data_IF_845117473358
#
_entry.id   IF_845117473358
#
_cell.length_a   1.000
_cell.length_b   1.000
_cell.length_c   1.000
_cell.angle_alpha   90.00
_cell.angle_beta   90.00
_cell.angle_gamma   90.00
#
_symmetry.space_group_name_H-M   'P 1'
#
loop_
_entity.id
_entity.type
_entity.pdbx_description
1 polymer ?
#
# COMPACT_ATOMS: atom_id res chain seq x y z
N UNK A 1 2.74 10.19 62.62
CA UNK A 1 2.21 9.87 61.59
C UNK A 1 2.15 11.41 60.83
N UNK A 2 3.50 10.83 60.19
CA UNK A 2 3.85 11.84 58.85
C UNK A 2 3.28 11.98 58.09
N UNK A 3 2.91 12.92 57.27
CA UNK A 3 1.73 12.40 55.83
C UNK A 3 2.87 12.81 54.19
N UNK A 4 3.00 12.17 53.88
CA UNK A 4 3.34 11.80 52.61
C UNK A 4 2.86 12.50 51.57
N UNK A 5 3.76 13.64 50.95
CA UNK A 5 3.49 14.22 50.10
C UNK A 5 3.41 13.75 48.39
N UNK A 6 2.48 13.43 48.06
CA UNK A 6 2.59 12.72 46.41
C UNK A 6 2.78 13.71 45.63
N UNK A 7 3.98 13.92 44.97
CA UNK A 7 4.07 15.32 43.69
C UNK A 7 4.13 13.91 42.21
N UNK A 8 2.65 13.72 41.71
CA UNK A 8 2.52 13.72 40.25
C UNK A 8 3.19 14.70 39.39
N UNK A 9 4.36 14.28 39.03
CA UNK A 9 5.16 14.95 37.77
C UNK A 9 4.24 14.00 36.71
N UNK A 10 3.67 15.22 36.01
CA UNK A 10 2.77 14.59 34.66
C UNK A 10 3.48 14.92 33.57
N UNK A 11 4.60 13.79 33.11
CA UNK A 11 5.45 14.04 31.55
C UNK A 11 4.61 14.93 30.64
N UNK A 12 4.44 15.87 30.34
CA UNK A 12 4.06 16.62 29.26
C UNK A 12 4.87 16.10 28.36
N UNK A 13 4.48 14.82 27.51
CA UNK A 13 5.01 14.62 25.83
C UNK A 13 4.88 15.48 25.23
N UNK A 14 5.81 16.55 24.69
CA UNK A 14 5.77 17.43 23.29
C UNK A 14 5.95 16.50 22.49
N UNK A 15 4.75 16.58 21.88
CA UNK A 15 4.92 16.36 20.19
C UNK A 15 5.33 17.03 19.76
N UNK A 16 6.95 17.07 19.83
CA UNK A 16 7.45 18.13 18.28
C UNK A 16 6.80 18.18 16.83
N UNK A 17 5.77 18.62 16.49
CA UNK A 17 5.24 18.48 14.98
C UNK A 17 6.46 19.36 14.63
N UNK A 18 6.62 17.97 13.36
CA UNK A 18 8.00 18.45 12.24
C UNK A 18 7.19 19.03 11.38
N UNK A 19 7.51 20.11 10.95
CA UNK A 19 6.94 20.82 9.52
C UNK A 19 7.06 20.38 8.33
N UNK A 20 6.55 19.70 7.30
CA UNK A 20 6.69 19.35 6.51
C UNK A 20 7.74 19.84 5.68
N UNK A 21 8.55 19.10 5.38
CA UNK A 21 10.21 19.80 4.70
C UNK A 21 10.08 19.41 3.10
N UNK A 22 9.21 18.55 2.38
CA UNK A 22 8.95 18.42 1.29
C UNK A 22 7.94 18.58 0.56
N UNK A 23 8.19 19.43 -0.87
CA UNK A 23 6.85 19.64 -1.62
C UNK A 23 6.21 18.85 -1.82
N UNK A 24 5.44 18.29 -1.80
CA UNK A 24 4.25 17.24 -2.56
C UNK A 24 3.50 17.77 -3.16
N UNK A 25 2.99 17.45 -4.48
CA UNK A 25 1.79 18.15 -5.19
C UNK A 25 1.42 16.88 -5.94
N UNK A 26 0.29 16.79 -5.67
CA UNK A 26 -0.83 15.82 -5.93
C UNK A 26 -1.17 16.01 -7.60
N UNK A 27 -1.36 15.17 -8.45
CA UNK A 27 -1.82 15.80 -9.52
C UNK A 27 -3.40 15.50 -9.93
N UNK A 28 -3.60 16.55 -11.23
CA UNK A 28 -4.56 16.70 -11.40
C UNK A 28 -6.32 16.00 -11.51
N UNK A 29 -5.86 14.57 -11.48
CA UNK A 29 -6.45 13.93 -12.19
C UNK A 29 -6.73 12.75 -10.06
N UNK A 30 -6.08 13.12 -9.48
CA UNK A 30 -6.15 13.02 -8.04
C UNK A 30 -5.82 11.06 -7.31
N UNK A 31 -4.56 10.45 -8.27
CA UNK A 31 -4.54 9.03 -8.00
C UNK A 31 -3.40 8.95 -7.97
N UNK A 32 -2.07 10.11 -8.01
CA UNK A 32 -0.84 10.12 -8.27
C UNK A 32 -0.22 11.23 -7.51
N UNK A 33 0.74 11.17 -6.60
CA UNK A 33 1.85 12.13 -6.35
C UNK A 33 3.10 12.69 -6.64
N UNK A 34 3.65 13.48 -6.62
CA UNK A 34 4.98 13.66 -6.52
C UNK A 34 5.80 14.28 -5.46
N UNK A 35 6.98 14.06 -5.05
CA UNK A 35 7.97 14.37 -4.05
C UNK A 35 9.07 15.19 -4.31
N UNK A 36 9.55 16.58 -4.19
CA UNK A 36 10.62 17.08 -5.10
C UNK A 36 11.16 17.23 -3.71
N UNK A 37 12.80 16.49 -3.49
CA UNK A 37 13.64 16.49 -3.06
C UNK A 37 14.97 17.17 -3.75
N UNK A 38 16.04 17.69 -2.43
CA UNK A 38 17.01 18.71 -3.17
C UNK A 38 17.65 18.01 -4.13
N UNK A 39 18.53 18.47 -4.92
CA UNK A 39 19.94 17.57 -5.85
C UNK A 39 20.29 16.58 -5.36
N UNK A 40 21.21 17.04 -3.99
CA UNK A 40 21.77 16.76 -3.50
C UNK A 40 20.87 15.28 -2.33
N UNK A 41 19.77 15.15 -2.03
CA UNK A 41 19.41 14.01 -1.59
C UNK A 41 18.78 13.07 -2.44
N UNK A 42 18.54 13.57 -3.48
CA UNK A 42 17.84 12.78 -4.64
C UNK A 42 19.23 11.46 -5.26
N UNK A 43 20.34 12.67 -5.25
CA UNK A 43 21.75 11.80 -5.62
C UNK A 43 22.09 10.84 -4.69
N UNK A 44 21.84 10.93 -3.58
CA UNK A 44 22.24 10.04 -2.17
C UNK A 44 21.16 9.25 -2.45
N UNK A 45 19.73 9.59 -2.15
CA UNK A 45 18.43 8.15 -2.28
C UNK A 45 19.09 6.94 -3.93
N UNK A 46 19.90 7.61 -4.54
CA UNK A 46 20.08 6.63 -5.89
C UNK A 46 21.33 6.35 -5.55
N UNK A 47 22.40 6.22 -4.90
CA UNK A 47 23.55 5.90 -5.19
C UNK A 47 23.98 5.65 -3.59
N UNK A 48 23.54 5.74 -2.84
CA UNK A 48 23.92 4.87 -1.40
C UNK A 48 22.44 3.86 -0.84
N UNK A 49 21.37 3.55 -1.80
CA UNK A 49 20.41 3.00 -1.51
C UNK A 49 19.85 3.30 0.07
N UNK A 50 19.06 4.76 0.55
CA UNK A 50 18.78 5.28 1.47
C UNK A 50 17.29 4.69 1.66
N UNK A 51 16.56 3.99 0.77
CA UNK A 51 15.48 3.07 1.16
C UNK A 51 15.80 2.07 2.46
N UNK A 52 16.78 1.39 1.98
CA UNK A 52 17.37 0.77 2.96
C UNK A 52 17.78 1.44 4.06
N UNK A 53 18.11 2.76 4.63
CA UNK A 53 18.65 2.97 5.54
C UNK A 53 17.04 3.50 6.63
N UNK A 54 17.17 3.00 7.45
CA UNK A 54 15.86 2.92 8.26
C UNK A 54 15.25 4.24 8.59
N UNK A 55 16.51 4.98 9.20
CA UNK A 55 16.47 6.26 9.99
C UNK A 55 16.17 7.45 8.48
N UNK A 56 16.23 7.30 7.18
CA UNK A 56 16.17 8.46 5.88
C UNK A 56 15.27 7.64 5.93
N UNK A 57 14.49 6.50 5.51
CA UNK A 57 13.11 6.14 4.70
C UNK A 57 12.03 6.71 6.08
N UNK A 58 12.14 6.08 7.39
CA UNK A 58 11.33 7.11 8.17
C UNK A 58 10.98 7.75 8.26
N UNK A 59 11.61 8.73 8.02
CA UNK A 59 11.74 10.31 7.92
C UNK A 59 10.95 10.74 6.83
N UNK A 60 11.19 10.34 5.53
CA UNK A 60 10.79 10.29 4.14
C UNK A 60 8.93 10.36 4.78
N UNK A 61 8.74 9.21 4.85
CA UNK A 61 7.54 8.52 5.25
C UNK A 61 6.65 9.35 6.35
N UNK A 62 7.24 9.97 7.47
CA UNK A 62 6.85 10.52 8.37
C UNK A 62 6.11 12.40 7.74
N UNK A 63 7.69 12.72 6.89
CA UNK A 63 7.09 13.75 6.13
C UNK A 63 5.82 13.54 5.02
N UNK A 64 5.96 12.58 4.40
CA UNK A 64 4.56 12.37 3.83
C UNK A 64 3.31 12.64 4.68
N UNK A 65 3.21 11.72 5.39
CA UNK A 65 1.95 11.96 6.52
C UNK A 65 1.67 13.29 7.20
N UNK A 66 2.67 14.35 6.62
CA UNK A 66 2.40 15.53 7.50
C UNK A 66 1.53 15.87 6.12
N UNK A 67 1.17 15.63 5.26
CA UNK A 67 0.43 16.14 3.88
C UNK A 67 -0.86 15.14 3.91
N UNK A 68 -0.82 13.76 4.14
CA UNK A 68 -1.77 13.07 3.95
C UNK A 68 -2.49 12.41 5.41
N UNK A 69 -3.91 11.93 5.00
CA UNK A 69 -4.47 11.53 5.93
C UNK A 69 -4.18 9.82 6.51
N UNK A 70 -4.21 9.35 7.12
CA UNK A 70 -3.78 7.92 7.68
C UNK A 70 -4.85 6.75 7.23
N UNK A 71 -4.90 6.96 5.71
CA UNK A 71 -5.74 6.38 4.87
C UNK A 71 -5.57 5.26 3.71
N UNK A 72 -3.81 4.90 3.79
CA UNK A 72 -3.37 3.85 2.84
C UNK A 72 -2.83 2.85 3.44
N UNK A 73 -3.17 2.01 2.76
CA UNK A 73 -2.49 0.43 3.67
C UNK A 73 -0.75 0.25 2.39
N UNK A 74 -0.71 1.02 1.83
CA UNK A 74 0.64 0.92 0.92
C UNK A 74 1.00 2.35 0.80
N UNK A 75 2.38 2.47 0.64
CA UNK A 75 2.70 3.86 -0.22
C UNK A 75 3.89 3.58 -1.01
N UNK A 76 3.73 3.35 -1.89
CA UNK A 76 5.31 3.70 -3.43
C UNK A 76 5.77 4.84 -3.49
N UNK A 77 6.78 4.43 -3.50
CA UNK A 77 7.85 5.25 -4.02
C UNK A 77 8.47 5.14 -5.46
N UNK A 78 8.63 5.55 -6.19
CA UNK A 78 8.87 5.57 -7.52
C UNK A 78 10.18 6.33 -8.05
N UNK A 79 11.04 5.93 -8.85
CA UNK A 79 12.03 7.29 -9.04
C UNK A 79 11.63 8.17 -10.46
N UNK A 80 12.05 8.94 -10.84
CA UNK A 80 11.69 9.30 -11.72
C UNK A 80 12.74 8.86 -12.91
N UNK A 81 13.26 7.81 -13.02
CA UNK A 81 14.63 7.63 -13.87
C UNK A 81 13.97 7.26 -14.63
N UNK A 82 14.19 7.27 -16.11
CA UNK A 82 14.16 6.27 -17.90
C UNK A 82 14.95 4.78 -17.50
N UNK A 83 15.94 4.78 -16.33
CA UNK A 83 16.99 3.67 -16.55
C UNK A 83 17.30 2.81 -14.96
N UNK A 84 16.82 2.03 -14.85
CA UNK A 84 17.36 1.68 -13.09
C UNK A 84 18.80 2.10 -12.80
N UNK A 85 19.13 2.71 -11.74
CA UNK A 85 20.85 3.08 -10.73
C UNK A 85 21.12 1.56 -11.26
N UNK A 86 22.48 1.54 -11.33
CA UNK A 86 22.81 0.34 -11.23
C UNK A 86 23.32 -0.23 -10.62
N UNK A 87 23.21 0.30 -8.87
CA UNK A 87 23.33 -0.24 -7.44
C UNK A 87 21.92 -0.60 -6.88
N UNK A 88 21.28 -0.05 -7.60
CA UNK A 88 20.14 -0.35 -6.75
C UNK A 88 19.12 -1.49 -7.11
N UNK A 89 18.52 -2.69 -6.35
CA UNK A 89 17.36 -3.20 -7.14
C UNK A 89 16.25 -2.94 -7.71
N UNK A 90 15.43 -3.66 -8.81
CA UNK A 90 14.87 -3.64 -9.69
C UNK A 90 13.27 -2.81 -8.71
N UNK A 91 12.96 -3.85 -7.79
CA UNK A 91 12.23 -2.97 -6.96
C UNK A 91 12.24 -3.51 -4.82
N UNK A 92 12.08 -2.74 -4.35
CA UNK A 92 12.08 -3.68 -2.81
C UNK A 92 10.83 -3.21 -2.03
N UNK A 93 10.38 -4.24 -0.91
CA UNK A 93 9.29 -3.84 -0.35
C UNK A 93 9.67 -4.01 1.05
N UNK A 94 9.38 -2.65 1.96
CA UNK A 94 9.40 -3.21 3.93
C UNK A 94 8.04 -2.74 4.26
N UNK A 95 8.41 -4.11 4.93
CA UNK A 95 6.93 -4.55 5.85
C UNK A 95 6.65 -3.40 6.92
N UNK A 96 5.90 -3.19 7.49
CA UNK A 96 5.29 -2.08 8.47
C UNK A 96 4.44 -2.33 9.17
N UNK A 97 3.60 -3.33 9.29
CA UNK A 97 2.87 -3.44 9.95
C UNK A 97 2.34 -4.98 9.30
N UNK A 98 1.98 -6.02 10.63
CA UNK A 98 1.60 -7.04 10.35
C UNK A 98 0.42 -7.73 11.43
N UNK A 99 -0.68 -8.29 11.03
CA UNK A 99 -1.98 -8.13 11.96
C UNK A 99 -2.51 -10.07 11.30
N UNK A 100 -1.84 -10.43 10.39
CA UNK A 100 -1.92 -11.69 10.08
C UNK A 100 -0.74 -12.99 10.55
N UNK A 101 -2.23 -13.64 11.39
CA UNK A 101 -0.99 -15.03 11.78
C UNK A 101 -1.16 -16.19 10.36
N UNK A 102 -0.55 -17.20 10.70
CA UNK A 102 -0.83 -18.30 9.51
C UNK A 102 -0.04 -18.19 8.41
N UNK A 103 1.15 -17.14 7.89
CA UNK A 103 1.53 -16.82 7.02
C UNK A 103 3.21 -16.76 7.47
N UNK A 104 3.85 -17.54 8.89
CA UNK A 104 5.20 -17.94 8.97
C UNK A 104 5.77 -16.04 9.47
N UNK A 105 4.62 -15.20 10.07
CA UNK A 105 5.03 -13.79 10.26
C UNK A 105 4.54 -13.75 11.60
N UNK A 106 5.27 -13.16 12.77
CA UNK A 106 4.62 -12.54 13.53
C UNK A 106 3.62 -11.58 13.33
N UNK A 107 3.21 -11.07 14.41
CA UNK A 107 2.10 -9.90 14.88
C UNK A 107 3.18 -8.90 14.72
N UNK A 108 3.06 -7.80 14.55
CA UNK A 108 4.05 -6.55 14.83
C UNK A 108 3.17 -5.06 14.28
N UNK A 109 3.11 -4.21 14.47
CA UNK A 109 3.07 -2.99 14.58
C UNK A 109 4.00 -1.57 14.74
N UNK A 110 5.27 -1.33 13.65
CA UNK A 110 5.72 -0.20 13.70
C UNK A 110 5.28 1.02 12.92
N UNK A 111 3.93 0.95 12.79
CA UNK A 111 3.45 2.31 11.58
C UNK A 111 3.83 3.98 12.77
N UNK A 112 3.73 3.90 13.74
CA UNK A 112 4.08 4.63 14.45
C UNK A 112 5.27 5.77 13.94
N UNK A 113 6.71 4.35 13.40
CA UNK A 113 8.01 5.33 13.07
C UNK A 113 7.78 5.83 11.50
N UNK A 114 6.65 5.51 10.89
CA UNK A 114 6.37 6.17 9.41
C UNK A 114 5.35 7.36 10.17
N UNK A 115 4.66 7.32 10.91
CA UNK A 115 4.15 9.02 10.69
C UNK A 115 2.44 8.06 10.58
N UNK A 116 2.07 6.90 10.54
CA UNK A 116 0.86 6.50 10.83
C UNK A 116 0.30 5.86 11.73
N UNK A 117 -0.82 5.56 11.86
CA UNK A 117 -1.63 5.74 13.30
C UNK A 117 -2.39 4.16 13.10
N UNK A 118 -1.71 3.31 12.79
CA UNK A 118 -1.86 2.21 12.27
C UNK A 118 -2.25 1.53 11.29
N UNK A 119 -2.55 2.11 10.07
CA UNK A 119 -3.34 1.61 8.94
C UNK A 119 -2.08 0.82 7.92
N UNK A 120 -0.89 1.47 7.75
CA UNK A 120 0.37 1.25 6.88
C UNK A 120 0.80 -0.44 7.34
N UNK A 121 0.65 -1.03 5.84
CA UNK A 121 1.27 -2.86 5.83
C UNK A 121 2.44 -2.88 5.48
N UNK A 122 2.92 -1.86 4.50
CA UNK A 122 3.70 -2.12 3.99
C UNK A 122 4.43 -0.53 2.79
N UNK A 123 5.70 0.20 2.64
CA UNK A 123 6.32 0.80 1.74
C UNK A 123 6.87 0.14 1.00
N UNK A 124 6.79 0.73 -0.63
CA UNK A 124 7.68 0.24 -1.67
C UNK A 124 8.83 1.01 -2.39
N UNK A 125 9.76 0.70 -2.45
CA UNK A 125 10.57 1.60 -3.84
C UNK A 125 10.76 0.98 -4.81
N UNK A 126 9.78 1.60 -6.23
CA UNK A 126 10.72 0.90 -7.33
C UNK A 126 11.57 1.98 -7.61
N UNK A 127 12.97 1.53 -9.13
CA UNK A 127 13.75 2.05 -9.16
C UNK A 127 13.48 2.97 -10.58
N UNK A 128 12.54 2.74 -11.40
CA UNK A 128 12.42 3.20 -12.93
C UNK A 128 10.46 3.66 -12.70
N UNK A 129 10.66 4.54 -13.48
CA UNK A 129 9.27 5.28 -13.50
C UNK A 129 8.23 4.33 -14.27
N UNK A 130 8.65 3.54 -14.90
CA UNK A 130 7.50 2.35 -15.70
C UNK A 130 7.45 1.45 -14.91
N UNK A 131 8.74 1.13 -13.44
CA UNK A 131 8.50 0.21 -12.83
C UNK A 131 6.79 -0.35 -11.87
N UNK A 132 6.05 0.42 -11.80
CA UNK A 132 4.72 0.34 -11.36
C UNK A 132 4.39 -1.00 -12.07
N UNK A 133 4.09 -0.43 -13.63
CA UNK A 133 3.15 -1.03 -14.29
C UNK A 133 4.17 -2.04 -15.39
N UNK A 134 4.99 -1.75 -15.53
CA UNK A 134 5.72 -2.92 -16.54
C UNK A 134 7.01 -3.84 -15.44
N UNK A 135 7.18 -3.17 -14.46
CA UNK A 135 8.15 -3.96 -13.59
C UNK A 135 8.20 -4.75 -12.90
N UNK A 136 8.81 -5.40 -11.00
CA UNK A 136 8.44 -6.13 -10.11
C UNK A 136 7.38 -5.66 -9.15
N UNK A 137 6.39 -4.56 -9.37
CA UNK A 137 5.01 -3.99 -7.97
C UNK A 137 4.91 -5.17 -7.94
N UNK A 138 4.38 -6.08 -8.54
CA UNK A 138 3.65 -7.46 -8.07
C UNK A 138 4.31 -8.44 -7.40
N UNK A 139 5.40 -8.36 -7.59
CA UNK A 139 6.43 -9.16 -7.03
C UNK A 139 7.19 -8.89 -5.39
N UNK A 140 7.45 -6.99 -5.82
CA UNK A 140 7.92 -6.74 -4.14
C UNK A 140 6.01 -6.61 -3.72
N UNK A 141 5.08 -6.78 -4.49
CA UNK A 141 3.75 -6.44 -3.50
C UNK A 141 3.05 -7.98 -2.00
N UNK A 142 4.11 -8.68 -3.05
CA UNK A 142 3.61 -10.09 -2.84
C UNK A 142 4.96 -10.18 -1.37
N UNK A 143 5.86 -10.29 -1.15
CA UNK A 143 6.31 -9.94 0.10
C UNK A 143 5.65 -9.33 1.17
N UNK A 144 4.94 -8.54 1.39
CA UNK A 144 4.25 -8.28 2.24
C UNK A 144 3.37 -9.41 3.37
N UNK A 145 2.86 -11.08 2.79
CA UNK A 145 2.66 -12.30 2.67
C UNK A 145 3.50 -13.17 2.55
N UNK A 146 4.02 -13.21 1.64
CA UNK A 146 5.11 -14.53 1.79
C UNK A 146 6.32 -14.40 1.17
N UNK A 147 7.29 -15.41 0.86
CA UNK A 147 7.22 -16.84 1.60
C UNK A 147 7.99 -16.95 2.94
N UNK A 148 7.09 -16.59 4.42
CA UNK A 148 8.15 -16.77 5.68
C UNK A 148 7.96 -17.54 6.43
N UNK A 149 7.59 -18.97 6.22
CA UNK A 149 6.99 -20.20 6.47
C UNK A 149 7.32 -21.64 6.51
N UNK A 150 7.05 -21.30 4.84
CA UNK A 150 7.85 -23.05 4.08
C UNK A 150 9.39 -22.62 4.18
N UNK A 151 9.92 -23.72 4.80
CA UNK A 151 11.41 -23.65 4.70
C UNK A 151 12.14 -23.99 2.97
N UNK A 152 11.89 -23.02 1.86
CA UNK A 152 12.07 -23.42 1.03
C UNK A 152 13.85 -22.95 0.99
N UNK A 153 14.88 -23.90 -0.51
CA UNK A 153 16.34 -23.41 -1.00
C UNK A 153 16.08 -22.83 -2.34
N UNK A 154 17.61 -22.71 -2.44
CA UNK A 154 18.11 -22.76 -3.86
C UNK A 154 19.22 -22.78 -3.88
N UNK A 155 20.12 -22.80 -5.08
CA UNK A 155 21.66 -22.65 -5.56
C UNK A 155 21.55 -21.85 -6.43
N UNK A 156 23.21 -21.51 -6.04
CA UNK A 156 23.61 -19.92 -6.94
C UNK A 156 24.01 -20.29 -8.24
N UNK A 157 24.33 -21.55 -8.41
CA UNK A 157 24.29 -21.51 -10.02
C UNK A 157 23.97 -23.11 -10.61
N UNK A 158 23.63 -23.61 -11.61
CA UNK A 158 23.84 -25.05 -12.44
C UNK A 158 25.73 -25.31 -12.24
N UNK A 159 25.41 -26.84 -11.65
CA UNK A 159 26.01 -27.60 -11.67
C UNK A 159 26.24 -28.91 -10.66
N UNK A 160 26.88 -29.66 -10.31
CA UNK A 160 26.87 -30.73 -8.93
C UNK A 160 27.56 -30.75 -8.09
N UNK A 161 27.34 -31.49 -7.05
CA UNK A 161 28.04 -31.15 -5.50
C UNK A 161 28.06 -29.75 -5.16
N UNK A 162 26.61 -29.16 -5.50
CA UNK A 162 25.99 -28.31 -4.97
C UNK A 162 25.74 -28.14 -3.53
N UNK A 163 25.58 -27.27 -2.63
CA UNK A 163 24.70 -27.12 -1.44
C UNK A 163 23.93 -25.93 -1.48
N UNK A 164 22.82 -26.56 -1.23
CA UNK A 164 21.70 -25.57 -1.33
C UNK A 164 21.52 -24.42 0.17
N UNK A 165 20.72 -23.62 -0.07
CA UNK A 165 20.69 -22.17 1.07
C UNK A 165 19.16 -21.90 1.02
N UNK A 166 18.91 -21.54 2.07
CA UNK A 166 17.72 -21.02 2.64
C UNK A 166 17.51 -19.59 1.56
N UNK A 167 16.01 -20.19 0.97
CA UNK A 167 15.85 -19.27 0.11
C UNK A 167 14.82 -18.18 0.21
N UNK A 168 13.82 -18.05 1.92
CA UNK A 168 13.26 -17.57 1.99
C UNK A 168 13.20 -16.12 1.88
N UNK A 169 12.53 -14.93 1.42
CA UNK A 169 11.02 -15.15 1.39
C UNK A 169 10.97 -15.89 0.24
N UNK A 170 11.55 -16.21 -0.85
CA UNK A 170 10.91 -17.03 -2.46
C UNK A 170 10.91 -18.60 -1.98
N UNK A 171 10.28 -18.92 -3.33
CA UNK A 171 9.53 -19.96 -3.67
C UNK A 171 10.75 -21.05 -3.74
N UNK A 172 12.02 -20.99 -4.61
CA UNK A 172 13.02 -21.49 -4.68
C UNK A 172 12.68 -22.91 -5.82
N UNK A 173 13.57 -24.10 -5.12
CA UNK A 173 12.54 -25.35 -5.87
C UNK A 173 11.47 -26.01 -4.77
N UNK A 174 10.25 -25.25 -5.57
CA UNK A 174 8.51 -25.11 -4.77
C UNK A 174 8.07 -25.17 -5.87
N UNK A 175 6.86 -26.21 -5.93
CA UNK A 175 5.95 -26.81 -6.98
C UNK A 175 5.18 -25.60 -6.38
N UNK A 176 4.26 -25.49 -7.74
CA UNK A 176 2.42 -24.89 -7.59
C UNK A 176 1.56 -24.91 -8.67
N UNK A 177 0.46 -24.79 -8.80
CA UNK A 177 -0.45 -24.60 -9.78
C UNK A 177 0.48 -24.53 -10.56
N UNK A 178 1.12 -22.87 -10.94
CA UNK A 178 1.57 -21.92 -11.40
C UNK A 178 2.77 -21.38 -11.13
N UNK A 179 3.92 -21.36 -12.19
CA UNK A 179 5.03 -20.26 -11.32
C UNK A 179 4.18 -19.05 -10.75
N UNK A 180 5.00 -18.65 -9.57
CA UNK A 180 4.58 -17.21 -8.73
C UNK A 180 5.27 -16.42 -8.88
N UNK A 181 4.84 -15.05 -8.23
CA UNK A 181 5.56 -14.28 -8.38
C UNK A 181 6.72 -13.98 -7.61
N UNK A 182 7.41 -14.89 -6.58
CA UNK A 182 7.94 -15.08 -6.02
C UNK A 182 8.95 -16.68 -6.36
N UNK A 183 8.59 -16.85 -7.55
CA UNK A 183 9.54 -17.84 -8.08
C UNK A 183 8.39 -19.22 -8.16
N UNK A 184 9.07 -20.95 -8.60
CA UNK A 184 9.15 -22.07 -8.15
C UNK A 184 8.34 -22.38 -9.50
N UNK A 185 8.25 -23.87 -9.66
CA UNK A 185 7.91 -23.99 -10.60
C UNK A 185 6.47 -24.72 -11.01
N UNK A 186 6.03 -25.07 -12.07
CA UNK A 186 4.32 -25.84 -12.31
C UNK A 186 4.64 -26.96 -11.93
N UNK A 187 3.86 -27.48 -10.73
CA UNK A 187 3.75 -28.96 -10.08
C UNK A 187 3.35 -29.93 -11.50
N UNK A 188 2.48 -29.69 -12.14
CA UNK A 188 2.41 -30.53 -13.25
C UNK A 188 2.94 -31.12 -14.13
N UNK A 189 3.96 -29.77 -14.48
CA UNK A 189 5.83 -30.55 -14.92
C UNK A 189 6.50 -31.15 -14.40
N UNK A 190 6.44 -31.93 -12.79
CA UNK A 190 7.43 -32.40 -12.29
C UNK A 190 7.40 -34.03 -12.87
N UNK A 191 8.62 -34.07 -13.46
CA UNK A 191 8.98 -36.01 -13.71
C UNK A 191 9.66 -36.69 -12.66
N UNK A 192 9.30 -37.33 -11.71
CA UNK A 192 10.20 -38.21 -10.88
C UNK A 192 10.83 -39.37 -12.09
N UNK A 193 12.15 -39.01 -11.91
CA UNK A 193 13.22 -40.24 -12.50
C UNK A 193 13.85 -40.76 -11.70
N UNK A 194 13.78 -41.19 -10.71
CA UNK A 194 14.02 -42.11 -9.41
C UNK A 194 14.86 -41.69 -8.92
N UNK A 195 15.76 -42.16 -7.66
CA UNK A 195 17.27 -42.19 -7.40
C UNK A 195 17.36 -40.61 -6.75
N UNK A 196 16.14 -39.52 -6.36
CA UNK A 196 16.18 -38.33 -6.02
C UNK A 196 16.42 -37.46 -7.44
N UNK A 197 16.35 -38.00 -8.52
CA UNK A 197 16.44 -36.55 -9.83
C UNK A 197 15.09 -36.40 -10.42
N UNK A 198 14.90 -35.15 -10.41
CA UNK A 198 14.21 -34.74 -10.90
C UNK A 198 13.91 -34.18 -12.57
N UNK A 199 12.91 -33.97 -13.14
CA UNK A 199 13.01 -32.62 -14.30
C UNK A 199 11.48 -32.04 -13.77
N UNK A 200 11.56 -30.27 -14.52
CA UNK A 200 10.66 -29.81 -14.15
C UNK A 200 10.62 -28.76 -15.38
N UNK A 201 9.37 -28.07 -15.84
CA UNK A 201 9.55 -26.93 -16.66
C UNK A 201 10.72 -26.06 -16.34
N UNK A 202 11.34 -25.15 -17.24
CA UNK A 202 11.92 -23.70 -16.87
C UNK A 202 11.35 -23.24 -15.65
N UNK A 203 12.10 -22.45 -15.15
CA UNK A 203 11.50 -21.53 -13.56
C UNK A 203 12.50 -20.60 -13.69
N UNK A 204 12.26 -19.43 -12.63
CA UNK A 204 13.22 -18.81 -11.99
C UNK A 204 12.64 -19.16 -10.80
N UNK A 205 14.14 -19.67 -10.02
CA UNK A 205 13.64 -19.73 -8.00
C UNK A 205 13.32 -18.71 -7.47
N UNK A 206 13.23 -17.66 -7.95
CA UNK A 206 12.81 -15.81 -7.41
C UNK A 206 11.77 -15.38 -7.86
N UNK A 207 12.33 -15.29 -9.34
CA UNK A 207 10.61 -14.70 -9.46
C UNK A 207 10.37 -15.42 -11.32
N UNK A 208 9.24 -15.27 -11.68
CA UNK A 208 8.76 -15.53 -13.03
C UNK A 208 8.41 -14.90 -14.01
N UNK A 209 8.35 -13.23 -13.57
CA UNK A 209 8.06 -12.48 -14.68
C UNK A 209 7.66 -11.17 -14.58
N UNK A 210 7.95 -10.86 -12.61
CA UNK A 210 7.13 -9.49 -12.15
C UNK A 210 5.51 -9.69 -12.99
N UNK A 211 5.25 -8.14 -13.43
CA UNK A 211 3.98 -8.48 -13.16
C UNK A 211 3.71 -9.15 -15.05
N UNK A 212 4.33 -9.93 -15.69
CA UNK A 212 3.73 -10.60 -16.38
C UNK A 212 3.09 -11.88 -16.12
N UNK A 213 3.04 -11.90 -15.28
CA UNK A 213 2.14 -12.88 -14.32
C UNK A 213 1.06 -13.26 -13.33
N UNK A 214 0.35 -14.00 -13.28
CA UNK A 214 -0.72 -13.19 -11.77
C UNK A 214 0.11 -14.00 -10.67
N UNK A 215 -0.60 -14.10 -9.44
CA UNK A 215 -0.49 -14.62 -8.31
C UNK A 215 -0.91 -16.27 -8.70
N UNK A 216 -0.01 -16.72 -7.98
CA UNK A 216 -0.29 -18.61 -7.62
C UNK A 216 -1.48 -18.76 -6.65
N UNK A 217 -1.98 -20.25 -6.83
CA UNK A 217 -2.83 -20.46 -5.63
C UNK A 217 -2.13 -20.36 -4.22
N UNK A 218 -1.01 -20.66 -4.32
CA UNK A 218 -0.60 -20.48 -2.75
C UNK A 218 0.06 -19.10 -1.93
N UNK A 219 0.28 -18.35 -3.21
CA UNK A 219 -0.02 -16.95 -3.21
C UNK A 219 -1.20 -16.47 -2.85
N UNK A 220 -2.49 -16.84 -3.25
CA UNK A 220 -3.50 -16.68 -3.33
C UNK A 220 -4.32 -16.80 -1.92
N UNK A 221 -3.86 -17.77 -1.62
CA UNK A 221 -4.14 -18.40 0.02
C UNK A 221 -2.96 -17.34 1.12
N UNK A 222 -2.17 -17.21 1.20
CA UNK A 222 -1.40 -16.44 1.94
C UNK A 222 -1.73 -14.80 2.33
N UNK A 223 -2.40 -14.27 1.13
CA UNK A 223 -3.09 -13.27 0.81
C UNK A 223 -4.56 -13.45 1.31
N UNK A 224 -4.51 -14.27 1.53
CA UNK A 224 -6.50 -14.31 1.84
C UNK A 224 -7.56 -14.45 0.92
N UNK A 225 -7.12 -14.73 -0.34
CA UNK A 225 -8.02 -14.61 -1.45
C UNK A 225 -8.45 -15.78 -1.84
N UNK A 226 -8.17 -16.65 -1.38
CA UNK A 226 -8.62 -18.08 -1.31
C UNK A 226 -8.86 -18.90 -0.03
N UNK A 227 -9.29 -19.47 0.22
CA UNK A 227 -9.74 -20.57 1.01
C UNK A 227 -8.41 -21.58 1.55
N UNK A 228 -7.98 -22.26 2.44
CA UNK A 228 -6.61 -23.51 2.53
C UNK A 228 -6.97 -24.70 1.37
N UNK A 229 -8.19 -24.91 1.18
CA UNK A 229 -8.83 -26.06 0.45
C UNK A 229 -8.80 -25.75 -1.06
N UNK A 230 -8.47 -24.17 -1.60
CA UNK A 230 -7.89 -24.00 -3.11
C UNK A 230 -6.41 -24.76 -3.32
N UNK A 231 -5.46 -24.45 -2.27
CA UNK A 231 -4.13 -25.03 -2.63
C UNK A 231 -4.17 -26.55 -2.66
N UNK A 232 -3.76 -26.59 -4.13
CA UNK A 232 -3.10 -28.52 -4.55
C UNK A 232 -1.99 -29.03 -3.63
N UNK A 233 -2.23 -29.71 -3.47
CA UNK A 233 -0.56 -30.72 -2.80
C UNK A 233 0.84 -30.35 -3.93
N UNK A 234 1.56 -30.03 -2.94
CA UNK A 234 2.56 -29.39 -3.90
C UNK A 234 3.95 -30.08 -3.07
N UNK A 235 4.96 -29.80 -3.82
CA UNK A 235 6.41 -30.44 -3.30
C UNK A 235 7.25 -29.47 -3.24
N UNK A 236 8.17 -29.65 -2.29
CA UNK A 236 9.19 -28.14 -1.67
C UNK A 236 10.30 -29.50 -1.76
N UNK A 237 11.29 -28.73 -2.45
CA UNK A 237 12.73 -29.61 -2.50
C UNK A 237 14.29 -28.53 -2.09
N UNK A 238 14.43 -29.54 -0.69
CA UNK A 238 16.06 -29.31 -0.17
C UNK A 238 17.33 -29.94 -0.37
N UNK A 239 17.83 -29.37 -0.03
CA UNK A 239 19.16 -30.06 0.18
C UNK A 239 19.65 -30.48 -1.54
N UNK A 240 19.57 -29.28 -2.00
CA UNK A 240 19.75 -29.57 -3.94
C UNK A 240 21.42 -29.67 -4.08
N UNK A 241 21.60 -30.88 -4.59
CA UNK A 241 23.07 -31.23 -4.79
C UNK A 241 23.73 -31.45 -6.45
N UNK A 242 22.51 -31.01 -7.50
CA UNK A 242 22.40 -30.71 -8.73
C UNK A 242 21.97 -30.19 -9.33
N UNK A 243 22.02 -29.72 -10.19
CA UNK A 243 20.93 -28.17 -10.85
C UNK A 243 21.29 -28.71 -12.55
N UNK A 244 21.21 -28.84 -13.35
CA UNK A 244 21.29 -28.28 -14.68
C UNK A 244 20.12 -27.83 -15.73
N UNK A 245 20.73 -27.15 -16.75
CA UNK A 245 19.56 -26.06 -17.80
C UNK A 245 19.83 -26.90 -18.86
N UNK A 246 18.21 -27.49 -19.27
CA UNK A 246 18.59 -27.84 -20.27
C UNK A 246 17.21 -27.76 -21.22
N UNK A 247 16.87 -26.36 -21.94
CA UNK A 247 15.90 -25.70 -22.20
C UNK A 247 15.31 -26.39 -23.00
N UNK A 248 13.79 -26.14 -22.74
CA UNK A 248 12.75 -25.42 -21.93
C UNK A 248 12.67 -26.37 -20.69
N UNK A 249 13.25 -27.36 -20.23
CA UNK A 249 13.24 -28.05 -18.97
C UNK A 249 14.37 -28.05 -18.06
N UNK A 250 14.48 -27.64 -16.71
CA UNK A 250 15.29 -28.02 -15.87
C UNK A 250 15.72 -29.51 -14.69
N UNK A 251 16.80 -30.24 -14.50
CA UNK A 251 16.89 -31.29 -14.38
C UNK A 251 17.92 -31.24 -12.82
N UNK A 252 17.08 -31.44 -11.57
CA UNK A 252 18.23 -31.17 -10.36
C UNK A 252 18.24 -32.71 -9.59
N UNK A 253 18.85 -32.97 -8.72
CA UNK A 253 19.17 -33.69 -7.64
C UNK A 253 19.03 -32.76 -6.39
N UNK A 254 18.24 -33.59 -5.40
CA UNK A 254 17.70 -33.93 -4.35
C UNK A 254 18.00 -34.63 -3.20
N UNK A 255 18.16 -34.34 -1.78
CA UNK A 255 18.18 -35.63 -0.78
C UNK A 255 16.90 -35.45 -0.14
N UNK A 256 15.85 -34.40 -0.02
CA UNK A 256 15.09 -34.12 0.44
C UNK A 256 13.55 -33.35 -0.13
N UNK A 257 12.42 -34.48 -0.31
CA UNK A 257 11.24 -33.90 -0.81
C UNK A 257 10.71 -34.08 -0.07
N UNK A 258 9.66 -33.02 0.47
CA UNK A 258 8.01 -32.68 1.28
C UNK A 258 7.42 -32.66 0.56
N UNK A 259 6.03 -33.08 0.57
CA UNK A 259 5.27 -32.81 -0.27
C UNK A 259 4.22 -32.14 0.60
N UNK A 260 3.34 -30.90 0.28
CA UNK A 260 2.72 -30.20 1.53
C UNK A 260 1.14 -30.38 0.92
N UNK A 261 0.18 -30.37 1.96
CA UNK A 261 -1.29 -30.98 1.54
C UNK A 261 -1.99 -29.46 2.51
N UNK A 262 -2.77 -29.35 2.30
CA UNK A 262 -3.73 -28.17 2.65
C UNK A 262 -3.89 -28.65 4.31
N UNK A 263 -3.69 -29.59 4.80
CA UNK A 263 -3.46 -30.04 6.11
C UNK A 263 -2.25 -29.82 6.92
N UNK A 264 -0.87 -30.21 6.25
CA UNK A 264 0.32 -30.45 6.40
C UNK A 264 0.99 -29.10 6.24
N UNK A 265 0.48 -27.93 5.65
CA UNK A 265 0.34 -26.70 5.28
C UNK A 265 -0.32 -25.69 6.53
N UNK A 266 -1.00 -26.05 7.26
CA UNK A 266 -1.69 -25.21 8.33
C UNK A 266 -1.16 -25.66 9.19
N UNK A 267 -0.66 -27.10 9.43
CA UNK A 267 0.06 -27.89 10.62
C UNK A 267 1.47 -27.37 11.02
N UNK A 268 1.87 -26.60 9.94
CA UNK A 268 3.20 -26.31 9.56
C UNK A 268 3.26 -24.53 10.44
N UNK A 269 2.46 -23.77 9.24
CA UNK A 269 2.19 -22.47 9.35
C UNK A 269 0.74 -21.86 10.55
N UNK A 270 0.32 -22.27 10.89
CA UNK A 270 -1.12 -22.68 11.79
C UNK A 270 -2.32 -21.80 10.43
N UNK A 271 -3.47 -22.04 11.04
CA UNK A 271 -4.45 -21.65 10.71
C UNK A 271 -4.75 -20.13 10.24
N UNK A 272 -4.47 -19.64 8.45
CA UNK A 272 -4.52 -18.09 8.35
C UNK A 272 -5.95 -17.30 9.12
N UNK A 273 -5.51 -16.42 9.79
CA UNK A 273 -6.09 -15.47 10.44
C UNK A 273 -6.02 -14.28 10.29
N UNK A 274 -6.92 -13.18 9.93
CA UNK A 274 -8.17 -13.52 9.38
C UNK A 274 -8.31 -14.65 8.12
N UNK A 275 -9.49 -15.62 8.32
CA UNK A 275 -9.83 -15.98 7.51
C UNK A 275 -10.40 -15.74 5.69
N UNK A 276 -10.04 -16.45 4.77
CA UNK A 276 -11.06 -15.46 3.35
C UNK A 276 -12.37 -15.02 3.58
N UNK A 277 -12.95 -15.69 4.58
CA UNK A 277 -14.25 -14.74 4.68
C UNK A 277 -14.60 -13.44 5.25
N UNK A 278 -13.60 -12.74 5.94
CA UNK A 278 -13.27 -11.53 6.67
C UNK A 278 -11.79 -10.92 6.27
N UNK A 279 -11.28 -11.66 5.34
CA UNK A 279 -9.82 -10.63 5.08
C UNK A 279 -9.91 -9.60 4.27
N UNK A 280 -9.34 -8.68 4.45
CA UNK A 280 -9.32 -7.61 3.51
C UNK A 280 -9.16 -7.54 2.46
N UNK A 281 -9.75 -7.11 1.48
CA UNK A 281 -9.35 -7.78 -0.42
C UNK A 281 -9.34 -6.49 -0.96
N UNK A 282 -9.93 -5.00 -0.33
CA UNK A 282 -9.90 -3.50 -1.16
C UNK A 282 -8.71 -3.40 -0.15
N UNK A 283 -7.61 -2.67 -0.79
CA UNK A 283 -6.56 -1.85 -0.49
C UNK A 283 -6.66 -0.62 -1.12
N UNK A 284 -5.73 0.63 -0.41
CA UNK A 284 -5.68 1.77 -0.33
C UNK A 284 -3.77 2.10 -0.94
N UNK A 285 -3.65 2.25 -2.09
CA UNK A 285 -2.65 2.99 -2.33
C UNK A 285 -1.81 4.50 -2.46
N UNK A 286 -0.79 4.78 -1.74
CA UNK A 286 -0.74 6.12 -2.26
C UNK A 286 0.52 5.85 -3.54
N UNK A 287 0.86 6.42 -4.56
CA UNK A 287 2.13 6.20 -5.11
C UNK A 287 2.56 7.82 -5.33
N UNK A 288 3.53 7.87 -5.08
CA UNK A 288 4.94 9.14 -4.91
C UNK A 288 5.75 8.75 -6.22
N UNK A 289 6.40 9.75 -7.06
CA UNK A 289 7.41 9.78 -7.60
C UNK A 289 8.07 10.71 -7.48
N UNK A 290 9.12 9.93 -7.02
CA UNK A 290 10.16 11.00 -6.43
C UNK A 290 11.31 11.37 -7.08
N UNK A 291 11.30 12.81 -7.35
CA UNK A 291 12.30 13.91 -8.07
C UNK A 291 13.12 14.63 -7.39
N UNK A 292 14.23 15.63 -8.21
CA UNK A 292 15.14 16.56 -7.89
C UNK A 292 14.35 17.90 -8.70
N UNK A 293 13.55 17.67 -9.76
CA UNK A 293 13.10 19.08 -10.09
C UNK A 293 11.59 18.91 -10.43
N UNK A 294 11.08 19.86 -10.87
CA UNK A 294 9.32 19.48 -10.17
C UNK A 294 8.66 19.01 -12.07
N UNK A 295 8.48 17.68 -11.91
CA UNK A 295 7.73 16.78 -12.93
C UNK A 295 6.99 17.59 -14.19
N UNK A 296 7.74 17.51 -15.14
CA UNK A 296 6.67 18.43 -16.30
C UNK A 296 5.72 17.75 -16.31
N UNK A 297 4.33 17.80 -17.21
CA UNK A 297 2.65 17.81 -17.52
C UNK A 297 3.25 16.26 -17.86
N UNK A 298 3.85 16.09 -18.70
CA UNK A 298 4.20 14.75 -19.52
C UNK A 298 4.64 13.93 -18.25
N UNK A 299 5.69 14.17 -17.76
CA UNK A 299 6.31 12.82 -16.70
C UNK A 299 5.23 12.90 -15.47
N UNK A 300 4.33 13.64 -15.34
CA UNK A 300 3.65 13.70 -14.05
C UNK A 300 2.24 13.19 -14.87
N UNK A 301 1.94 13.38 -16.18
CA UNK A 301 0.60 12.09 -16.75
C UNK A 301 0.63 10.99 -16.98
N UNK A 302 2.31 10.71 -17.24
CA UNK A 302 2.66 9.01 -17.28
C UNK A 302 2.25 8.64 -15.83
N UNK A 303 2.97 9.03 -15.06
CA UNK A 303 2.65 8.35 -13.41
C UNK A 303 1.50 8.31 -13.27
N UNK A 304 0.42 9.13 -13.48
CA UNK A 304 -1.01 8.86 -13.24
C UNK A 304 -1.37 7.98 -14.51
N UNK A 305 -1.19 7.95 -15.57
CA UNK A 305 -1.50 6.90 -16.20
C UNK A 305 -0.99 5.18 -16.05
N UNK A 306 0.19 5.00 -15.21
CA UNK A 306 0.57 3.90 -14.57
C UNK A 306 -0.18 3.68 -13.18
N UNK A 307 -0.72 4.76 -12.56
CA UNK A 307 -1.06 4.49 -10.87
C UNK A 307 -2.80 4.21 -11.47
N UNK A 308 -3.25 4.73 -12.94
CA UNK A 308 -4.83 4.60 -12.68
C UNK A 308 -4.42 2.84 -13.73
N UNK A 309 -3.96 2.82 -14.17
CA UNK A 309 -3.57 1.25 -14.78
C UNK A 309 -3.39 -0.15 -13.87
N UNK A 310 -2.61 0.69 -12.81
CA UNK A 310 -2.06 -0.46 -11.41
C UNK A 310 -3.01 -0.53 -11.21
N UNK A 311 -4.13 0.30 -10.59
CA UNK A 311 -5.54 0.62 -9.70
C UNK A 311 -6.60 -0.36 -10.43
N UNK A 312 -6.58 -0.43 -11.54
CA UNK A 312 -7.90 -0.71 -12.20
C UNK A 312 -8.49 -2.04 -11.79
N UNK A 313 -9.49 -1.85 -11.89
CA UNK A 313 -10.44 -3.31 -11.34
C UNK A 313 -11.17 -3.58 -12.28
N UNK A 314 -9.96 -3.92 -13.63
CA UNK A 314 -10.76 -4.59 -14.77
C UNK A 314 -9.78 -5.05 -15.89
N UNK A 315 -10.09 -6.44 -16.64
CA UNK A 315 -8.48 -6.10 -17.51
C UNK A 315 -8.52 -5.44 -18.63
N UNK A 316 -7.39 -4.65 -18.99
CA UNK A 316 -6.78 -3.62 -19.56
C UNK A 316 -6.77 -3.95 -20.84
N UNK A 317 -6.58 -5.68 -21.41
CA UNK A 317 -5.89 -6.46 -21.91
C UNK A 317 -4.37 -6.65 -22.63
N UNK A 318 -3.94 -5.93 -21.65
CA UNK A 318 -2.06 -5.93 -22.12
C UNK A 318 -1.77 -7.36 -21.06
N UNK A 319 -0.35 -7.82 -21.93
CA UNK A 319 0.12 -8.80 -21.09
C UNK A 319 0.84 -8.58 -19.26
N UNK A 320 1.28 -7.37 -19.26
CA UNK A 320 1.20 -6.82 -17.80
C UNK A 320 0.03 -7.39 -16.95
N UNK A 321 0.53 -7.61 -15.76
CA UNK A 321 -1.34 -7.49 -15.18
C UNK A 321 -1.28 -6.68 -14.18
N UNK A 322 -2.33 -5.81 -13.95
CA UNK A 322 -2.85 -4.81 -12.92
C UNK A 322 -2.87 -5.91 -11.36
N UNK A 323 -3.61 -5.08 -10.45
CA UNK A 323 -3.43 -6.01 -9.31
C UNK A 323 -5.15 -6.88 -9.40
N UNK A 324 -6.00 -6.14 -9.74
CA UNK A 324 -7.20 -6.96 -10.10
C UNK A 324 -7.22 -8.03 -10.61
N UNK A 325 -6.07 -7.94 -11.70
CA UNK A 325 -6.09 -9.52 -12.80
C UNK A 325 -5.24 -10.11 -12.08
N UNK A 326 -4.33 -9.92 -11.71
CA UNK A 326 -3.40 -10.74 -10.73
C UNK A 326 -3.49 -11.14 -10.04
N UNK A 327 -4.88 -11.09 -9.07
CA UNK A 327 -5.50 -11.82 -8.02
C UNK A 327 -6.62 -12.13 -8.45
N UNK A 328 -6.84 -12.72 -10.05
CA UNK A 328 -8.39 -13.37 -10.49
C UNK A 328 -9.34 -12.34 -10.32
N UNK A 329 -9.18 -11.19 -9.99
CA UNK A 329 -10.34 -10.46 -10.03
C UNK A 329 -10.66 -10.83 -7.92
N UNK A 330 -10.10 -11.30 -7.06
CA UNK A 330 -10.31 -11.18 -5.79
C UNK A 330 -9.88 -10.39 -5.41
N UNK A 331 -9.08 -9.20 -5.52
CA UNK A 331 -8.73 -8.56 -5.07
C UNK A 331 -8.88 -6.78 -5.55
N UNK A 332 -8.48 -5.77 -4.74
CA UNK A 332 -8.80 -4.43 -5.36
C UNK A 332 -7.35 -3.59 -4.93
N UNK A 333 -6.83 -2.48 -5.75
CA UNK A 333 -6.11 -1.68 -4.96
C UNK A 333 -6.42 -0.65 -5.70
N UNK A 334 -6.94 0.62 -4.77
CA UNK A 334 -7.19 2.11 -4.98
C UNK A 334 -6.33 3.13 -5.00
N UNK A 335 -5.81 3.37 -5.46
CA UNK A 335 -4.65 5.01 -6.13
C UNK A 335 -5.38 6.17 -6.13
N UNK A 336 -6.80 5.90 -6.16
CA UNK A 336 -7.26 7.66 -6.29
C UNK A 336 -8.23 8.24 -5.52
N UNK A 337 -8.82 9.42 -5.36
CA UNK A 337 -8.87 10.11 -4.24
C UNK A 337 -8.39 10.83 -3.29
N UNK A 338 -6.89 10.91 -3.82
CA UNK A 338 -6.16 11.41 -2.50
C UNK A 338 -6.19 13.33 -2.21
N UNK A 339 -7.40 13.79 -2.71
CA UNK A 339 -7.26 15.23 -2.59
C UNK A 339 -8.19 15.09 -0.92
N UNK A 340 -9.07 13.76 -0.82
CA UNK A 340 -10.24 13.22 0.05
C UNK A 340 -9.26 13.51 1.20
N UNK A 341 -7.87 12.86 1.11
CA UNK A 341 -7.13 12.51 2.18
C UNK A 341 -6.05 13.64 1.94
N UNK A 342 -5.83 14.32 1.98
CA UNK A 342 -5.02 15.67 2.12
C UNK A 342 -5.47 16.24 3.85
N UNK A 343 -4.77 15.92 4.69
CA UNK A 343 -4.83 16.83 5.86
C UNK A 343 -4.81 18.58 5.75
N UNK A 344 -5.91 19.03 6.19
CA UNK A 344 -6.18 20.18 6.59
C UNK A 344 -5.62 20.98 7.06
N UNK A 345 -4.57 21.39 6.38
CA UNK A 345 -3.29 22.39 6.76
C UNK A 345 -3.69 23.44 7.53
N UNK A 346 -3.44 23.10 8.75
CA UNK A 346 -3.34 23.93 9.86
C UNK A 346 -1.95 24.98 9.52
N UNK A 347 -2.59 26.09 8.83
CA UNK A 347 -1.48 27.12 8.81
C UNK A 347 -1.03 27.78 9.78
N UNK A 348 -0.01 27.00 10.88
CA UNK A 348 1.28 27.85 11.61
C UNK A 348 2.46 28.39 10.94
N UNK A 349 2.32 29.31 10.07
CA UNK A 349 3.67 30.43 9.60
C UNK A 349 3.37 30.30 8.28
N UNK A 350 2.96 30.38 7.66
CA UNK A 350 2.39 31.50 5.97
C UNK A 350 1.42 32.37 6.57
N UNK A 351 2.09 33.48 6.67
CA UNK A 351 1.66 35.24 6.12
C UNK A 351 1.37 35.58 4.89
N UNK A 352 0.90 34.57 4.00
CA UNK A 352 0.54 34.60 2.50
C UNK A 352 -0.75 34.26 2.72
N UNK A 353 -1.96 34.54 3.29
CA UNK A 353 -3.84 34.50 2.94
C UNK A 353 -3.72 34.47 1.82
N UNK A 354 -4.17 33.04 1.10
CA UNK A 354 -5.28 32.95 0.20
C UNK A 354 -5.40 31.78 0.31
N UNK A 355 -6.34 31.43 1.72
CA UNK A 355 -7.06 29.94 1.76
C UNK A 355 -8.32 30.70 2.11
N UNK A 356 -9.09 30.84 0.54
CA UNK A 356 -10.30 31.48 -0.10
C UNK A 356 -11.64 30.23 0.60
N UNK A 357 -11.40 29.52 1.68
CA UNK A 357 -12.28 28.46 2.21
C UNK A 357 -13.02 28.83 3.60
N UNK A 358 -14.15 29.42 3.34
CA UNK A 358 -14.69 29.90 4.98
C UNK A 358 -15.25 28.75 5.76
N UNK A 359 -15.14 27.97 5.45
CA UNK A 359 -15.24 26.51 6.51
C UNK A 359 -14.01 25.80 6.95
N UNK A 360 -13.60 25.86 8.11
CA UNK A 360 -12.70 24.66 8.10
C UNK A 360 -12.96 23.45 8.13
N UNK A 361 -14.00 22.97 8.90
CA UNK A 361 -14.15 21.79 9.06
C UNK A 361 -15.78 21.43 9.25
N UNK A 362 -16.48 20.54 8.91
CA UNK A 362 -17.53 19.93 9.39
C UNK A 362 -17.59 18.60 10.37
N UNK A 363 -18.03 18.74 11.30
CA UNK A 363 -18.09 17.08 12.12
C UNK A 363 -19.56 16.93 13.11
N UNK A 364 -19.36 15.90 13.51
CA UNK A 364 -18.88 14.50 12.83
C UNK A 364 -19.33 14.20 11.16
N UNK A 365 -18.62 13.54 10.65
CA UNK A 365 -18.67 12.92 9.04
C UNK A 365 -18.48 12.03 9.53
N UNK A 366 -19.14 10.67 8.96
CA UNK A 366 -20.50 10.33 9.01
C UNK A 366 -21.21 11.03 9.93
N UNK A 367 -22.34 11.71 10.60
CA UNK A 367 -23.19 12.63 11.24
C UNK A 367 -24.59 11.16 11.49
N UNK A 368 -24.95 11.54 12.87
CA UNK A 368 -26.09 10.55 13.25
C UNK A 368 -26.97 11.54 13.27
N UNK A 369 -27.20 12.66 13.93
CA UNK A 369 -28.37 13.36 14.83
C UNK A 369 -28.08 15.23 14.01
N UNK A 370 -26.74 15.75 14.18
CA UNK A 370 -25.73 16.77 14.12
C UNK A 370 -24.92 16.66 13.67
N UNK A 371 -24.56 17.98 12.81
CA UNK A 371 -23.32 18.59 12.44
C UNK A 371 -23.03 19.82 12.81
N UNK A 372 -21.47 20.05 13.22
CA UNK A 372 -20.71 21.04 13.39
C UNK A 372 -19.79 21.76 12.55
N UNK A 373 -20.11 22.52 11.62
CA UNK A 373 -19.75 23.56 10.92
C UNK A 373 -18.87 24.54 11.34
N UNK A 374 -17.65 24.33 11.16
CA UNK A 374 -16.64 25.53 11.66
C UNK A 374 -16.32 26.54 10.70
N UNK A 375 -16.05 27.52 11.24
CA UNK A 375 -15.37 28.78 10.19
C UNK A 375 -14.31 29.28 10.26
N UNK A 376 -13.64 29.97 9.22
CA UNK A 376 -12.02 30.39 9.34
C UNK A 376 -12.15 31.59 9.92
N UNK A 377 -13.77 32.38 9.80
CA UNK A 377 -13.43 33.93 10.02
C UNK A 377 -14.89 34.19 10.87
N UNK A 378 -14.77 35.22 12.00
CA UNK A 378 -15.75 35.11 13.16
C UNK A 378 -16.68 36.82 12.16
N UNK A 379 -16.47 36.99 10.94
CA UNK A 379 -16.84 38.18 10.54
C UNK A 379 -18.06 37.42 9.11
N UNK A 380 -18.33 36.37 9.51
CA UNK A 380 -19.40 35.58 8.45
C UNK A 380 -20.51 35.30 9.39
N UNK A 381 -20.97 36.56 9.13
CA UNK A 381 -22.45 36.95 9.84
C UNK A 381 -23.26 36.87 8.59
N UNK A 382 -24.51 36.32 8.87
CA UNK A 382 -25.61 35.77 7.53
C UNK A 382 -25.73 35.07 6.53
N UNK A 383 -24.65 34.45 6.24
CA UNK A 383 -24.13 33.94 5.49
C UNK A 383 -25.57 32.59 4.78
N UNK A 384 -25.89 32.77 4.02
CA UNK A 384 -26.83 31.53 3.72
C UNK A 384 -25.68 29.95 3.68
N UNK A 385 -26.40 29.29 3.94
CA UNK A 385 -25.64 27.62 4.05
C UNK A 385 -27.12 26.66 3.83
N UNK A 386 -26.87 25.84 2.56
CA UNK A 386 -27.94 25.30 2.53
C UNK A 386 -27.50 23.97 2.27
N UNK A 387 -28.32 22.74 2.16
CA UNK A 387 -28.07 21.39 2.37
C UNK A 387 -29.28 20.40 1.63
N UNK A 388 -28.54 19.54 0.23
CA UNK A 388 -29.09 19.39 -0.78
C UNK A 388 -28.94 18.08 -0.50
N UNK A 389 -30.19 17.18 -1.15
CA UNK A 389 -30.05 15.52 -1.40
C UNK A 389 -29.16 15.15 -2.60
N UNK A 390 -28.89 13.60 -2.36
CA UNK A 390 -28.08 13.49 -3.89
C UNK A 390 -29.15 13.90 -5.18
N UNK A 391 -30.08 13.98 -5.28
CA UNK A 391 -31.18 14.83 -6.09
C UNK A 391 -30.85 16.28 -7.08
N UNK A 392 -30.02 16.79 -5.74
CA UNK A 392 -30.10 18.39 -6.04
C UNK A 392 -31.13 18.90 -5.17
N UNK A 393 -32.27 18.59 -4.78
CA UNK A 393 -33.32 19.18 -3.65
C UNK A 393 -32.79 20.00 -2.60
N UNK A 394 -32.94 20.94 -2.37
CA UNK A 394 -32.29 21.43 -1.44
C UNK A 394 -33.84 20.97 0.15
N UNK A 395 -32.81 20.52 0.76
CA UNK A 395 -33.68 19.78 1.88
C UNK A 395 -33.53 20.86 3.36
N UNK A 396 -32.85 21.35 3.51
CA UNK A 396 -32.86 22.67 5.03
C UNK A 396 -31.95 23.76 4.25
N UNK A 397 -31.73 24.94 5.14
CA UNK A 397 -31.02 26.22 5.26
C UNK A 397 -31.14 26.61 6.03
N UNK A 398 -29.99 27.48 6.70
CA UNK A 398 -29.85 28.41 7.74
C UNK A 398 -28.86 29.38 7.77
N UNK A 399 -29.15 30.32 8.33
CA UNK A 399 -28.14 31.71 8.45
C UNK A 399 -26.83 31.47 9.53
N UNK A 400 -25.78 32.08 9.11
CA UNK A 400 -25.23 32.07 10.00
C UNK A 400 -24.97 32.56 10.81
N UNK A 401 -24.82 31.93 12.49
CA UNK A 401 -24.65 33.18 13.54
C UNK A 401 -23.85 33.94 14.11
N UNK A 402 -23.75 35.16 14.65
CA UNK A 402 -23.41 36.07 14.83
C UNK A 402 -22.58 35.89 16.17
N UNK A 403 -22.57 34.80 16.68
CA UNK A 403 -21.56 34.79 18.09
C UNK A 403 -20.55 33.98 18.64
N UNK A 404 -20.21 32.51 17.58
CA UNK A 404 -19.42 31.72 17.69
C UNK A 404 -19.07 31.34 16.20
N UNK A 405 -17.66 31.00 16.09
CA UNK A 405 -16.98 30.35 15.17
C UNK A 405 -17.67 28.90 14.44
N UNK A 406 -18.08 28.41 14.59
CA UNK A 406 -19.25 27.06 15.14
C UNK A 406 -20.80 27.28 14.95
N UNK A 407 -21.48 26.23 14.25
CA UNK A 407 -22.91 26.28 13.70
C UNK A 407 -22.90 25.23 13.79
N UNK A 408 -24.08 24.90 14.35
CA UNK A 408 -24.69 23.19 15.23
C UNK A 408 -25.67 23.30 14.29
N UNK A 409 -25.82 22.23 13.62
CA UNK A 409 -27.36 22.19 12.48
C UNK A 409 -27.44 20.49 12.57
N UNK A 410 -28.39 20.77 13.18
CA UNK A 410 -29.47 19.15 13.42
C UNK A 410 -30.45 18.66 12.06
N UNK A 411 -30.13 17.37 11.67
CA UNK A 411 -29.86 16.67 11.15
C UNK A 411 -31.12 15.48 11.25
N UNK A 412 -31.74 15.68 12.70
CA UNK A 412 -31.93 14.09 13.18
C UNK A 412 -33.34 14.01 11.93
N UNK A 413 -33.62 14.75 11.51
CA UNK A 413 -34.97 14.83 10.39
C UNK A 413 -34.86 14.19 9.12
N UNK A 414 -33.50 13.95 8.98
CA UNK A 414 -33.12 13.59 7.39
C UNK A 414 -33.36 12.53 7.10
N UNK A 415 -33.17 11.85 6.06
CA UNK A 415 -32.88 10.30 6.10
C UNK A 415 -31.19 9.71 6.13
N UNK A 416 -31.67 8.76 6.59
CA UNK A 416 -29.68 8.39 6.36
C UNK A 416 -29.33 8.40 4.82
N UNK A 417 -27.85 9.06 4.22
CA UNK A 417 -27.69 9.23 2.97
C UNK A 417 -26.51 10.30 2.95
N UNK A 418 -26.54 10.39 1.70
CA UNK A 418 -25.60 11.84 1.03
C UNK A 418 -26.54 12.70 0.74
N UNK A 419 -25.88 13.76 1.57
CA UNK A 419 -26.02 15.08 1.25
C UNK A 419 -24.87 15.99 0.52
N UNK A 420 -25.25 17.00 0.49
CA UNK A 420 -24.29 18.30 -0.08
C UNK A 420 -24.64 19.30 0.43
N UNK A 421 -23.57 20.14 1.16
CA UNK A 421 -23.74 21.56 1.94
C UNK A 421 -23.05 22.48 1.48
N UNK A 422 -23.82 23.60 0.79
CA UNK A 422 -23.54 24.54 -0.31
C UNK A 422 -23.28 26.24 0.37
N UNK A 423 -22.60 26.62 0.21
CA UNK A 423 -22.47 28.28 0.66
C UNK A 423 -21.75 29.10 -0.18
N UNK A 424 -22.13 30.36 -0.12
CA UNK A 424 -21.07 31.20 -1.20
C UNK A 424 -19.72 31.86 0.00
N UNK A 425 -18.66 31.54 -1.01
CA UNK A 425 -17.39 32.36 -0.20
C UNK A 425 -17.05 33.95 -0.34
N UNK A 426 -16.19 34.38 0.05
CA UNK A 426 -15.81 36.10 -0.03
C UNK A 426 -15.73 36.52 -1.42
N UNK A 427 -15.42 35.38 -2.17
CA UNK A 427 -15.53 36.33 -3.58
C UNK A 427 -16.05 35.41 -4.33
N UNK A 428 -17.42 35.97 -3.69
CA UNK A 428 -19.19 34.87 -4.26
C UNK A 428 -19.11 33.83 -4.98
N UNK A 429 -18.43 32.81 -4.37
CA UNK A 429 -17.97 31.64 -5.44
C UNK A 429 -18.83 30.84 -4.72
N UNK A 430 -19.46 29.61 -5.10
CA UNK A 430 -20.31 28.60 -4.24
C UNK A 430 -19.40 27.84 -4.09
N UNK A 431 -19.39 27.13 -2.92
CA UNK A 431 -18.68 25.94 -2.78
C UNK A 431 -19.62 25.12 -1.96
N UNK A 432 -19.15 23.45 -2.11
CA UNK A 432 -19.83 22.68 -2.14
C UNK A 432 -19.13 21.31 -1.35
N UNK A 433 -19.40 20.94 -0.08
CA UNK A 433 -19.02 19.90 0.71
C UNK A 433 -20.17 18.42 1.10
N UNK A 434 -19.38 17.43 0.74
CA UNK A 434 -20.57 16.43 0.77
C UNK A 434 -20.01 15.92 2.23
N UNK A 435 -21.30 15.43 2.88
CA UNK A 435 -21.99 14.74 4.10
C UNK A 435 -22.09 13.76 4.12
N UNK A 436 -22.32 12.60 5.03
CA UNK A 436 -23.11 11.10 5.09
C UNK A 436 -23.91 11.45 6.58
N UNK A 437 -24.84 10.77 6.13
CA UNK A 437 -25.75 10.54 7.67
C UNK A 437 -26.37 9.10 7.85
N UNK A 438 -26.23 8.95 8.94
CA UNK A 438 -25.76 7.24 9.07
C UNK A 438 -27.47 6.94 9.42
#
# INVERSE_FOLDING_TARGET
MKKLLLFIVAALFFIQIKAQTHTIEIHSQNRTASLLMSPAEYASWKNNDDFNNSVIREALFQDVYQKFDDDFDFIFLILNEDTRPNNLPFGQLMQVSNTVTGIGISIYDETANYGSAGKLQAVMHLTQKDYLRNGPSLHELMHNWGNFGIPTESVNAPGTNLNSFNFQPHWGFTGGNTPGQLGGFAQASLIDNGGGSYTVNEFGPNANGGNAIPYNELELYLMGMTPVSSVSNFDVFTDITSLSINLPTFDFEDSTRTTYTPASLVALLGARVPNVAITQKDFKLLTITLTDTPLTPAEFDAADVFSEEFGRNASDGWSSYNFWEATNGLGTIETGNLQNNVLAVSDVNNNNNNNNNNITRIYPNPATDKITIEFNDSSMVNQEISIYNLVGQKVNTLLSSKSQNKQVIDLSKLPSGIYFIQFVNKQQQMVTKKISIK
#
